data_IF_568145680899
#
_entry.id   IF_568145680899
#
_cell.length_a   1.000
_cell.length_b   1.000
_cell.length_c   1.000
_cell.angle_alpha   90.00
_cell.angle_beta   90.00
_cell.angle_gamma   90.00
#
_symmetry.space_group_name_H-M   'P 1'
#
loop_
_entity.id
_entity.type
_entity.pdbx_description
1 polymer ?
#
# COMPACT_ATOMS: atom_id res chain seq x y z
N UNK A 1 6.07 17.05 20.00
CA UNK A 1 6.10 16.40 18.81
C UNK A 1 6.24 14.75 19.44
N UNK A 2 5.16 13.90 18.88
CA UNK A 2 5.38 12.43 19.62
C UNK A 2 6.54 11.63 18.50
N UNK A 3 6.83 10.42 18.35
CA UNK A 3 7.53 9.54 18.14
C UNK A 3 6.96 9.58 16.38
N UNK A 4 5.85 9.44 16.02
CA UNK A 4 4.99 9.19 15.28
C UNK A 4 4.75 10.17 14.19
N UNK A 5 4.72 11.32 15.31
CA UNK A 5 5.06 13.02 14.27
C UNK A 5 5.90 13.46 13.89
N UNK A 6 7.10 12.51 14.07
CA UNK A 6 8.60 12.75 14.25
C UNK A 6 8.53 11.79 12.67
N UNK A 7 8.52 10.75 12.91
CA UNK A 7 8.46 9.69 11.76
C UNK A 7 7.54 10.21 10.71
N UNK A 8 6.65 10.95 10.77
CA UNK A 8 5.83 11.59 9.42
C UNK A 8 6.59 13.15 8.87
N UNK A 9 6.79 13.43 9.70
CA UNK A 9 7.43 15.25 9.15
C UNK A 9 8.99 14.52 8.90
N UNK A 10 9.83 13.54 8.91
CA UNK A 10 11.15 13.08 8.45
C UNK A 10 10.98 12.37 7.33
N UNK A 11 9.43 11.93 7.19
CA UNK A 11 9.39 11.23 5.70
C UNK A 11 8.47 12.23 4.53
N UNK A 12 7.80 13.07 5.35
CA UNK A 12 7.20 14.10 4.17
C UNK A 12 8.23 14.42 3.00
N UNK A 13 9.36 14.74 2.78
CA UNK A 13 10.47 14.68 1.71
C UNK A 13 10.24 13.59 0.47
N UNK A 14 10.37 12.26 1.00
CA UNK A 14 10.33 11.59 0.78
C UNK A 14 8.30 11.17 -0.35
N UNK A 15 7.76 11.45 0.56
CA UNK A 15 6.43 11.49 0.00
C UNK A 15 6.03 12.41 -0.93
N UNK A 16 6.66 13.65 -0.47
CA UNK A 16 6.47 14.94 -1.80
C UNK A 16 7.12 14.35 -2.98
N UNK A 17 8.51 13.79 -3.04
CA UNK A 17 9.20 13.54 -4.25
C UNK A 17 7.86 12.43 -4.96
N UNK A 18 7.06 11.26 -4.70
CA UNK A 18 5.92 10.45 -4.88
C UNK A 18 5.74 11.21 -5.95
N UNK A 19 5.06 12.89 -5.77
CA UNK A 19 4.10 12.84 -6.48
C UNK A 19 4.82 14.22 -7.70
N UNK A 20 5.90 14.06 -7.87
CA UNK A 20 6.25 13.98 -9.03
C UNK A 20 6.63 13.09 -9.97
N UNK A 21 6.65 11.98 -9.51
CA UNK A 21 6.57 10.76 -10.24
C UNK A 21 6.13 10.43 -11.64
N UNK A 22 6.43 10.05 -12.65
CA UNK A 22 5.24 10.25 -14.15
C UNK A 22 4.04 9.45 -13.63
N UNK A 23 4.07 8.47 -12.84
CA UNK A 23 3.48 7.83 -12.15
C UNK A 23 2.22 8.29 -11.81
N UNK A 24 2.46 9.07 -10.75
CA UNK A 24 1.37 9.66 -10.17
C UNK A 24 0.88 11.06 -10.64
N UNK A 25 1.75 11.80 -11.66
CA UNK A 25 1.67 12.77 -12.90
C UNK A 25 0.57 12.21 -13.66
N UNK A 26 1.10 11.27 -14.23
CA UNK A 26 0.08 10.59 -15.68
C UNK A 26 -1.59 10.02 -14.72
N UNK A 27 -1.38 9.52 -13.23
CA UNK A 27 -3.09 9.44 -12.40
C UNK A 27 -3.43 10.44 -12.51
N UNK A 28 -2.35 11.78 -12.07
CA UNK A 28 -3.50 12.71 -11.97
C UNK A 28 -4.37 13.63 -13.32
N UNK A 29 -3.63 13.99 -14.14
CA UNK A 29 -4.03 14.18 -15.33
C UNK A 29 -4.47 12.95 -16.49
N UNK A 30 -4.44 11.70 -16.14
CA UNK A 30 -5.24 10.92 -16.61
C UNK A 30 -4.47 10.30 -18.01
N UNK A 31 -3.15 11.09 -18.32
CA UNK A 31 -2.02 10.51 -19.55
C UNK A 31 -1.50 9.32 -18.97
N UNK A 32 -1.55 8.87 -17.57
CA UNK A 32 -0.74 7.40 -17.73
C UNK A 32 -1.24 6.27 -18.63
N UNK A 33 -0.28 5.36 -19.10
CA UNK A 33 -0.37 4.37 -20.06
C UNK A 33 -1.14 3.11 -18.96
N UNK A 34 -1.97 3.01 -19.56
CA UNK A 34 -3.15 1.84 -19.35
C UNK A 34 -2.37 0.46 -18.92
N UNK A 35 -1.32 0.04 -19.95
CA UNK A 35 -0.13 -0.92 -19.53
C UNK A 35 0.22 -0.49 -18.41
N UNK A 36 1.31 0.61 -17.86
CA UNK A 36 1.52 1.06 -17.22
C UNK A 36 0.82 0.44 -15.71
N UNK A 37 -0.70 1.29 -15.71
CA UNK A 37 -0.89 1.13 -14.33
C UNK A 37 -1.77 -0.53 -14.01
N UNK A 38 -1.52 -1.27 -15.41
CA UNK A 38 -2.17 -2.58 -15.08
C UNK A 38 -0.86 -3.20 -14.49
N UNK A 39 0.04 -3.07 -15.02
CA UNK A 39 1.59 -3.41 -14.41
C UNK A 39 1.68 -2.98 -12.92
N UNK A 40 0.92 -1.60 -12.40
CA UNK A 40 1.43 -1.61 -10.62
C UNK A 40 -0.03 -2.45 -10.35
N UNK A 41 -1.22 -2.72 -10.80
CA UNK A 41 -1.84 -3.49 -10.30
C UNK A 41 -1.71 -5.17 -10.18
N UNK A 42 -0.18 -5.29 -11.22
CA UNK A 42 0.36 -6.59 -11.12
C UNK A 42 1.57 -6.98 -9.87
N UNK A 43 2.13 -6.06 -9.78
CA UNK A 43 2.56 -5.59 -8.77
C UNK A 43 2.30 -5.25 -7.46
N UNK A 44 1.14 -4.80 -7.44
CA UNK A 44 0.33 -4.21 -5.89
C UNK A 44 0.03 -5.48 -5.36
N UNK A 45 -0.25 -6.65 -6.20
CA UNK A 45 -0.88 -8.05 -6.27
C UNK A 45 -0.19 -9.00 -5.36
N UNK A 46 1.19 -8.62 -6.25
CA UNK A 46 2.39 -9.66 -5.61
C UNK A 46 2.84 -8.79 -3.97
N UNK A 47 2.59 -7.68 -4.14
CA UNK A 47 3.25 -6.99 -2.42
C UNK A 47 2.17 -7.06 -1.53
N UNK A 48 1.09 -6.92 -1.73
CA UNK A 48 -0.42 -7.20 -0.96
C UNK A 48 0.06 -8.89 -0.08
N UNK A 49 0.34 -9.74 -1.29
CA UNK A 49 0.26 -11.18 -0.64
C UNK A 49 1.79 -11.24 0.48
N UNK A 50 2.82 -10.53 -0.14
CA UNK A 50 3.83 -10.58 1.15
C UNK A 50 3.91 -9.73 2.38
N UNK A 51 2.78 -8.59 2.26
CA UNK A 51 2.33 -7.73 3.45
C UNK A 51 1.42 -8.71 3.79
N UNK A 52 0.89 -9.30 3.56
CA UNK A 52 0.11 -9.69 4.77
C UNK A 52 0.58 -11.13 5.44
N UNK A 53 1.67 -11.18 5.04
CA UNK A 53 2.85 -12.54 5.93
C UNK A 53 3.11 -10.98 7.56
N UNK A 54 3.70 -9.96 7.06
CA UNK A 54 4.28 -9.51 8.20
C UNK A 54 2.76 -9.26 9.31
N UNK A 55 2.04 -9.31 8.94
CA UNK A 55 0.49 -9.14 10.38
C UNK A 55 0.59 -10.79 10.54
N UNK A 56 0.78 -11.97 10.16
CA UNK A 56 0.93 -13.05 10.31
C UNK A 56 2.17 -13.30 11.55
N UNK A 57 3.15 -12.55 11.54
CA UNK A 57 4.21 -12.41 12.31
C UNK A 57 4.01 -11.62 13.22
N UNK A 58 3.15 -10.61 12.97
CA UNK A 58 2.46 -9.44 14.38
C UNK A 58 1.87 -10.65 15.30
N UNK A 59 1.13 -10.99 14.74
CA UNK A 59 0.40 -11.95 15.82
C UNK A 59 0.59 -13.37 16.19
N UNK A 60 1.91 -13.74 16.08
CA UNK A 60 3.24 -14.58 16.47
C UNK A 60 3.70 -13.83 17.32
N UNK A 61 4.08 -12.69 17.38
CA UNK A 61 4.64 -11.70 18.14
C UNK A 61 4.02 -11.10 19.33
N UNK A 62 2.59 -11.10 19.30
CA UNK A 62 1.54 -10.71 19.99
C UNK A 62 1.84 -11.31 21.02
N UNK A 63 1.57 -11.04 22.32
CA UNK A 63 1.68 -11.15 24.22
C UNK A 63 0.25 -11.74 24.62
N UNK A 64 -0.76 -10.94 23.72
CA UNK A 64 -1.78 -11.50 24.19
C UNK A 64 -3.25 -11.20 23.39
N UNK A 65 -4.05 -11.81 23.22
CA UNK A 65 -5.46 -11.28 22.54
C UNK A 65 -6.04 -10.50 22.25
N UNK A 66 -5.37 -9.22 22.77
CA UNK A 66 -5.77 -7.98 22.32
C UNK A 66 -5.10 -7.65 21.19
N UNK A 67 -3.47 -7.97 21.22
CA UNK A 67 -2.64 -7.80 19.89
C UNK A 67 -2.74 -8.33 19.52
N UNK A 68 -3.22 -9.83 19.47
CA UNK A 68 -3.30 -10.90 18.47
C UNK A 68 -5.00 -10.15 17.58
N UNK A 69 -6.27 -9.48 18.43
CA UNK A 69 -6.85 -8.94 17.85
C UNK A 69 -6.78 -7.98 16.62
N UNK A 70 -5.89 -7.01 16.92
CA UNK A 70 -5.47 -5.83 16.21
C UNK A 70 -4.91 -6.37 14.71
N UNK A 71 -3.86 -7.27 15.21
CA UNK A 71 -3.40 -7.31 13.64
C UNK A 71 -4.14 -8.63 12.90
N UNK A 72 -4.99 -9.42 13.61
CA UNK A 72 -5.84 -10.20 12.66
C UNK A 72 -6.88 -9.20 11.77
N UNK A 73 -7.75 -7.75 13.10
CA UNK A 73 -8.10 -7.19 12.35
C UNK A 73 -7.33 -6.05 11.07
N UNK A 74 -6.56 -5.41 11.06
CA UNK A 74 -5.14 -5.29 9.73
C UNK A 74 -5.57 -6.02 9.12
N UNK A 75 -5.45 -7.00 8.93
CA UNK A 75 -5.01 -8.54 8.26
C UNK A 75 -6.48 -8.69 7.45
N UNK A 76 -7.67 -8.28 7.97
CA UNK A 76 -8.94 -8.51 7.48
C UNK A 76 -9.55 -7.64 6.71
N UNK A 77 -8.91 -5.92 6.88
CA UNK A 77 -8.56 -4.78 5.60
C UNK A 77 -8.39 -5.22 5.00
N UNK A 78 -7.11 -5.41 5.01
CA UNK A 78 -6.52 -5.91 3.84
C UNK A 78 -7.00 -6.72 2.34
N UNK A 79 -7.61 -7.36 3.44
CA UNK A 79 -8.18 -8.28 2.16
C UNK A 79 -9.27 -8.24 1.63
N UNK A 80 -10.45 -7.20 2.55
CA UNK A 80 -11.71 -7.20 2.77
C UNK A 80 -11.85 -5.58 1.72
N UNK A 81 -11.04 -4.94 1.81
CA UNK A 81 -11.13 -3.30 1.35
C UNK A 81 -10.09 -2.87 0.19
N UNK A 82 -9.30 -3.29 0.60
CA UNK A 82 -8.07 -2.95 -0.44
C UNK A 82 -8.10 -4.41 -1.81
N UNK A 83 -8.40 -5.39 -1.50
CA UNK A 83 -8.71 -6.11 -2.14
C UNK A 83 -9.84 -5.46 -3.16
N UNK A 84 -11.23 -5.28 -2.86
CA UNK A 84 -12.54 -4.65 -3.92
C UNK A 84 -11.38 -3.91 -4.85
N UNK A 85 -10.74 -2.53 -4.97
CA UNK A 85 -10.03 -1.61 -6.07
C UNK A 85 -9.47 -2.46 -6.43
N UNK A 86 -8.16 -3.50 -6.39
CA UNK A 86 -7.55 -4.67 -7.02
C UNK A 86 -8.35 -5.45 -7.67
N UNK A 87 -9.21 -6.45 -7.05
CA UNK A 87 -10.20 -6.67 -7.99
C UNK A 87 -11.15 -6.32 -9.23
N UNK A 88 -11.18 -4.79 -9.02
CA UNK A 88 -12.14 -4.39 -9.92
C UNK A 88 -11.39 -4.13 -11.37
N UNK A 89 -10.14 -3.61 -11.31
CA UNK A 89 -9.25 -3.59 -12.37
C UNK A 89 -8.87 -5.08 -13.11
N UNK A 90 -8.49 -5.85 -11.96
CA UNK A 90 -7.81 -7.24 -12.10
C UNK A 90 -9.37 -7.55 -13.44
N UNK A 91 -10.18 -7.48 -13.18
CA UNK A 91 -11.54 -8.17 -13.73
C UNK A 91 -11.55 -6.98 -14.97
N UNK A 92 -11.58 -5.98 -14.76
CA UNK A 92 -11.49 -4.84 -16.21
C UNK A 92 -10.31 -5.60 -16.88
N UNK A 93 -9.05 -5.48 -16.45
CA UNK A 93 -8.35 -6.00 -17.37
C UNK A 93 -8.01 -7.41 -18.15
N UNK A 94 -8.72 -8.49 -17.54
CA UNK A 94 -8.76 -9.54 -17.52
C UNK A 94 -7.80 -10.24 -17.39
N UNK A 95 -7.40 -9.72 -16.29
CA UNK A 95 -6.30 -10.78 -15.54
C UNK A 95 -6.40 -11.59 -14.20
N UNK A 96 -6.40 -12.70 -13.86
CA UNK A 96 -6.61 -13.75 -12.83
C UNK A 96 -5.38 -14.08 -11.89
N UNK A 97 -5.81 -13.74 -10.43
CA UNK A 97 -4.73 -14.66 -9.59
C UNK A 97 -4.43 -15.68 -10.09
N UNK A 98 -4.59 -16.77 -10.48
CA UNK A 98 -3.53 -17.83 -11.36
C UNK A 98 -2.50 -17.10 -12.17
N UNK A 99 -3.10 -16.12 -12.83
CA UNK A 99 -1.69 -15.87 -13.90
C UNK A 99 -0.94 -14.84 -13.09
N UNK A 100 -1.36 -14.29 -12.32
CA UNK A 100 0.09 -13.38 -11.45
C UNK A 100 1.00 -14.26 -10.17
N UNK A 101 -0.12 -15.38 -9.63
CA UNK A 101 0.56 -16.08 -8.71
C UNK A 101 2.11 -16.06 -8.89
N UNK A 102 2.26 -16.91 -10.20
CA UNK A 102 3.76 -17.62 -10.44
C UNK A 102 4.93 -16.23 -10.86
N UNK A 103 4.05 -14.98 -11.24
CA UNK A 103 4.75 -13.71 -11.36
C UNK A 103 6.23 -13.53 -10.29
N UNK A 104 7.35 -13.65 -10.45
CA UNK A 104 8.58 -12.14 -9.94
C UNK A 104 7.80 -10.60 -9.67
N UNK A 105 8.21 -11.02 -8.18
CA UNK A 105 8.62 -9.54 -7.46
C UNK A 105 9.53 -9.23 -8.49
N UNK A 106 9.05 -7.59 -8.50
CA UNK A 106 9.91 -6.41 -9.55
C UNK A 106 11.33 -6.66 -8.88
N UNK A 107 12.86 -6.08 -8.97
CA UNK A 107 13.90 -5.75 -7.78
C UNK A 107 13.80 -4.93 -6.88
N UNK A 108 12.62 -3.41 -7.24
CA UNK A 108 12.55 -2.77 -6.30
C UNK A 108 11.41 -3.00 -5.24
N UNK A 109 10.68 -3.94 -5.51
CA UNK A 109 9.35 -4.75 -4.65
C UNK A 109 9.69 -5.84 -4.18
N UNK A 110 11.10 -6.23 -4.60
CA UNK A 110 11.88 -7.43 -3.61
C UNK A 110 12.55 -6.88 -2.69
N UNK A 111 13.19 -5.54 -3.04
CA UNK A 111 13.92 -4.79 -1.96
C UNK A 111 13.51 -4.88 -0.55
N UNK A 112 11.84 -3.96 -1.27
CA UNK A 112 11.19 -3.58 -0.36
C UNK A 112 10.53 -4.74 0.82
N UNK A 113 9.82 -5.06 0.13
CA UNK A 113 9.65 -6.53 0.84
C UNK A 113 10.58 -7.56 1.71
N UNK A 114 11.21 -7.74 0.94
CA UNK A 114 12.37 -8.47 1.85
C UNK A 114 13.05 -7.85 3.29
N UNK A 115 12.77 -6.54 3.17
CA UNK A 115 12.97 -5.63 4.44
C UNK A 115 12.28 -5.76 5.04
N UNK A 116 11.02 -5.45 4.98
CA UNK A 116 9.67 -5.55 5.33
C UNK A 116 9.48 -6.81 6.27
N UNK A 117 9.50 -8.22 5.68
CA UNK A 117 9.59 -9.13 6.34
C UNK A 117 10.72 -9.41 7.11
N UNK A 118 11.94 -9.32 6.83
CA UNK A 118 13.21 -9.68 7.58
C UNK A 118 13.00 -8.52 9.17
N UNK A 119 12.29 -7.31 9.04
CA UNK A 119 11.96 -6.75 9.99
C UNK A 119 10.91 -7.29 10.99
N UNK A 120 10.20 -7.95 10.24
CA UNK A 120 8.97 -8.83 11.10
C UNK A 120 9.18 -9.66 11.62
N UNK A 121 10.06 -10.52 10.69
CA UNK A 121 10.24 -12.09 11.27
C UNK A 121 11.75 -12.12 12.35
N UNK A 122 12.19 -10.84 12.62
CA UNK A 122 13.75 -11.15 13.28
C UNK A 122 13.49 -10.06 14.31
N UNK A 123 12.47 -9.43 14.26
CA UNK A 123 12.09 -8.43 15.10
C UNK A 123 11.86 -9.08 16.38
N UNK A 124 12.31 -8.05 17.86
CA UNK A 124 12.16 -8.81 19.02
C UNK A 124 10.49 -8.51 19.40
N UNK A 125 9.52 -8.20 18.78
CA UNK A 125 8.21 -8.24 19.02
C UNK A 125 6.95 -7.57 18.02
N UNK A 126 5.59 -7.03 18.08
CA UNK A 126 4.57 -7.31 17.44
C UNK A 126 5.23 -5.74 17.16
N UNK A 127 5.64 -4.69 18.03
CA UNK A 127 5.94 -3.05 17.26
C UNK A 127 6.44 -3.20 16.30
N UNK A 128 7.61 -4.24 16.16
CA UNK A 128 8.61 -4.33 14.87
C UNK A 128 8.05 -4.54 13.68
N UNK A 129 6.81 -5.36 13.64
CA UNK A 129 5.97 -5.69 12.35
C UNK A 129 4.69 -4.51 12.13
N UNK A 130 4.77 -3.77 13.35
CA UNK A 130 4.01 -2.61 12.95
C UNK A 130 5.01 -1.47 12.22
N UNK A 131 5.72 -0.96 12.58
CA UNK A 131 6.83 -0.42 11.78
C UNK A 131 7.04 -0.73 10.70
N UNK A 132 7.28 -1.76 10.36
CA UNK A 132 7.19 -2.43 8.98
C UNK A 132 6.43 -2.32 8.08
N UNK A 133 5.23 -2.42 8.55
CA UNK A 133 4.13 -1.81 7.66
C UNK A 133 3.49 -0.59 7.59
N UNK A 134 3.98 0.32 8.96
CA UNK A 134 4.07 1.89 8.81
C UNK A 134 3.96 2.62 7.31
N UNK A 135 5.02 3.09 6.89
CA UNK A 135 5.46 3.64 5.55
C UNK A 135 4.40 3.48 4.72
N UNK A 136 3.94 2.13 4.45
CA UNK A 136 2.75 1.94 3.54
C UNK A 136 1.49 2.53 3.89
N UNK A 137 0.75 1.89 4.82
CA UNK A 137 -0.21 2.40 5.36
C UNK A 137 -0.18 4.81 5.68
N UNK A 138 0.87 4.72 5.89
CA UNK A 138 0.53 6.39 5.86
C UNK A 138 0.66 6.96 4.89
N UNK A 139 2.36 6.62 3.65
CA UNK A 139 2.12 7.30 2.89
C UNK A 139 0.62 7.38 1.53
N UNK A 140 0.27 6.38 1.35
CA UNK A 140 -1.11 6.19 0.47
C UNK A 140 -1.89 7.35 0.78
N UNK A 141 -2.40 7.63 1.89
CA UNK A 141 -3.51 8.41 3.05
C UNK A 141 -2.89 9.81 1.81
N UNK A 142 -1.56 10.20 2.38
CA UNK A 142 -1.32 11.63 2.31
C UNK A 142 -0.91 11.85 0.77
N UNK A 143 -0.26 11.19 0.59
CA UNK A 143 0.10 11.20 -1.20
C UNK A 143 -1.14 11.13 -2.21
N UNK A 144 -2.49 10.41 -1.94
CA UNK A 144 -3.26 10.61 -2.74
C UNK A 144 -4.69 11.59 -2.31
N UNK A 145 -4.20 12.45 -1.06
CA UNK A 145 -5.19 13.04 -0.35
C UNK A 145 -4.66 14.34 -1.42
N UNK A 146 -2.96 14.67 -0.87
CA UNK A 146 -2.18 15.76 -1.92
C UNK A 146 -2.38 15.77 -3.36
N UNK A 147 -2.85 14.59 -4.03
CA UNK A 147 -2.85 14.33 -5.18
C UNK A 147 -4.25 14.82 -5.66
N UNK A 148 -5.43 14.56 -4.60
CA UNK A 148 -6.72 15.23 -4.94
C UNK A 148 -6.96 16.92 -4.96
N UNK A 149 -6.20 17.20 -3.80
CA UNK A 149 -6.00 18.75 -3.28
C UNK A 149 -5.06 19.89 -4.60
N UNK A 150 -4.37 18.97 -5.02
CA UNK A 150 -3.23 20.01 -6.06
C UNK A 150 -3.88 19.94 -7.73
N UNK A 151 -4.58 18.12 -8.23
CA UNK A 151 -5.37 18.23 -9.21
C UNK A 151 -6.45 18.41 -9.21
N UNK A 152 -7.13 19.39 -9.59
CA UNK A 152 -8.60 19.83 -10.04
C UNK A 152 -8.73 19.12 -11.44
N UNK A 153 -9.75 18.13 -11.51
CA UNK A 153 -10.30 17.28 -12.21
C UNK A 153 -9.90 15.87 -12.07
N UNK A 154 -8.82 15.38 -11.48
CA UNK A 154 -8.53 14.08 -10.92
C UNK A 154 -10.10 13.07 -11.39
N UNK A 155 -11.02 13.30 -10.68
CA UNK A 155 -12.10 12.44 -10.49
C UNK A 155 -12.75 12.27 -11.99
N UNK A 156 -12.20 13.29 -12.94
CA UNK A 156 -12.52 12.27 -14.37
C UNK A 156 -11.68 11.43 -14.69
N UNK A 157 -10.41 11.29 -14.24
CA UNK A 157 -9.73 10.66 -14.92
C UNK A 157 -9.84 9.01 -15.10
N UNK A 158 -9.53 7.90 -15.11
CA UNK A 158 -10.04 6.29 -15.15
C UNK A 158 -9.05 6.15 -13.95
N UNK A 159 -8.49 6.43 -13.15
CA UNK A 159 -8.16 5.87 -12.22
C UNK A 159 -8.55 6.22 -11.20
N UNK A 160 -9.52 7.41 -11.04
CA UNK A 160 -10.31 7.78 -9.88
C UNK A 160 -10.39 6.84 -8.67
N UNK A 161 -11.71 5.15 -9.23
CA UNK A 161 -11.71 4.59 -7.98
C UNK A 161 -10.30 4.65 -7.19
N UNK A 162 -9.22 4.32 -7.97
CA UNK A 162 -8.18 4.12 -6.88
C UNK A 162 -7.77 5.08 -6.24
N UNK A 163 -7.74 6.46 -6.86
CA UNK A 163 -7.55 7.71 -6.29
C UNK A 163 -7.99 8.09 -4.92
N UNK A 164 -9.69 8.03 -5.24
CA UNK A 164 -10.35 7.95 -4.34
C UNK A 164 -10.64 6.97 -3.03
N UNK A 165 -10.12 5.76 -2.92
CA UNK A 165 -10.32 4.59 -2.06
C UNK A 165 -9.04 4.72 -1.16
N UNK A 166 -7.49 5.07 -1.69
CA UNK A 166 -6.34 5.15 -0.62
C UNK A 166 -6.66 6.65 -0.41
N UNK A 167 -7.36 7.90 -0.58
CA UNK A 167 -7.51 9.20 -0.32
C UNK A 167 -9.02 9.15 1.01
N UNK A 168 -9.26 8.11 1.14
CA UNK A 168 -10.46 7.78 1.98
C UNK A 168 -10.45 7.52 2.68
N UNK A 169 -9.19 6.37 3.08
CA UNK A 169 -7.95 5.63 4.15
C UNK A 169 -7.55 7.03 5.15
N UNK A 170 -7.94 7.67 5.60
CA UNK A 170 -7.75 8.71 6.25
C UNK A 170 -7.94 7.55 7.70
N UNK A 171 -6.69 7.43 8.06
CA UNK A 171 -6.39 6.69 9.39
C UNK A 171 -6.80 7.69 10.47
N UNK A 172 -7.79 8.97 10.64
CA UNK A 172 -7.91 9.84 11.64
C UNK A 172 -8.15 8.74 12.58
#
# INVERSE_FOLDING_TARGET
MNFLEECIQDSLPIWESCLNTKFLKGVADGSLPEECFKGYIVDDSLYLREYSKVFAWGMIHSRDMAEIRNYYSLLSFVNESEDATRRYYLKRYGITDEEIQPLPLRPENRAYVDSMLAAARDGEGAAECMMACLPCMLSYGWIFGELIRRSPGVENTPYWPFVRDYAGNRYD
#
